data_IF_748160178858
#
_entry.id   IF_748160178858
#
_cell.length_a   1.000
_cell.length_b   1.000
_cell.length_c   1.000
_cell.angle_alpha   90.00
_cell.angle_beta   90.00
_cell.angle_gamma   90.00
#
_symmetry.space_group_name_H-M   'P 1'
#
loop_
_entity.id
_entity.type
_entity.pdbx_description
1 polymer ?
#
# COMPACT_ATOMS: atom_id res chain seq x y z
N UNK A 1 -7.01 -4.08 -9.90
CA UNK A 1 -7.34 -2.65 -9.89
C UNK A 1 -6.70 -1.37 -10.36
N UNK A 2 -5.42 -1.16 -11.29
CA UNK A 2 -4.93 -1.17 -12.04
C UNK A 2 -5.42 -0.81 -13.39
N UNK A 3 -5.53 0.32 -14.12
CA UNK A 3 -5.99 -0.05 -15.74
C UNK A 3 -4.85 -1.10 -16.13
N UNK A 4 -5.78 -2.09 -17.03
CA UNK A 4 -4.96 -3.32 -17.76
C UNK A 4 -4.11 -2.95 -18.62
N UNK A 5 -3.19 -3.44 -19.21
CA UNK A 5 -2.55 -3.14 -20.36
C UNK A 5 -3.50 -3.61 -21.81
N UNK A 6 -3.82 -3.06 -22.76
CA UNK A 6 -4.39 -3.32 -23.96
C UNK A 6 -3.75 -4.78 -24.61
N UNK A 7 -4.31 -5.40 -24.74
CA UNK A 7 -3.75 -6.93 -25.61
C UNK A 7 -4.38 -6.13 -27.17
N UNK A 8 -3.34 -6.13 -27.78
CA UNK A 8 -3.02 -6.12 -29.24
C UNK A 8 -4.68 -7.29 -29.96
N UNK A 9 -5.50 -6.48 -30.41
CA UNK A 9 -6.58 -7.22 -30.75
C UNK A 9 -5.79 -7.64 -32.13
N UNK A 10 -5.51 -8.89 -31.98
CA UNK A 10 -5.20 -9.67 -33.76
C UNK A 10 -6.52 -9.32 -34.71
N UNK A 11 -6.88 -8.33 -35.76
CA UNK A 11 -7.76 -7.83 -36.50
C UNK A 11 -8.48 -9.33 -36.97
N UNK A 12 -9.83 -8.41 -37.71
CA UNK A 12 -10.71 -9.14 -38.28
C UNK A 12 -10.44 -10.04 -39.19
N UNK A 13 -11.07 -10.78 -39.66
CA UNK A 13 -11.08 -12.15 -40.50
C UNK A 13 -12.09 -11.51 -41.55
N UNK A 14 -11.18 -10.70 -42.78
CA UNK A 14 -12.21 -10.49 -44.05
C UNK A 14 -11.93 -11.26 -44.72
N UNK A 15 -12.85 -11.97 -45.45
CA UNK A 15 -12.84 -13.07 -46.55
C UNK A 15 -13.20 -11.79 -47.60
N UNK A 16 -11.88 -12.43 -48.54
CA UNK A 16 -12.06 -12.30 -50.06
C UNK A 16 -11.24 -13.03 -50.86
N UNK A 17 -11.48 -13.74 -52.15
CA UNK A 17 -10.38 -14.74 -52.47
C UNK A 17 -9.85 -13.78 -53.77
N UNK A 18 -8.83 -14.30 -54.00
CA UNK A 18 -7.98 -14.94 -55.09
C UNK A 18 -7.01 -14.23 -55.71
N UNK A 19 -5.72 -14.77 -56.38
CA UNK A 19 -4.54 -14.31 -56.86
C UNK A 19 -3.80 -13.56 -57.12
N UNK A 20 -2.50 -14.04 -56.94
CA UNK A 20 -1.53 -13.39 -57.41
C UNK A 20 0.38 -13.50 -56.36
N UNK A 21 0.69 -14.42 -56.90
CA UNK A 21 2.45 -14.28 -56.37
C UNK A 21 3.66 -12.83 -56.08
N UNK A 22 3.79 -12.79 -55.05
CA UNK A 22 4.93 -12.74 -54.42
C UNK A 22 5.17 -13.28 -53.15
N UNK A 23 6.58 -14.21 -52.51
CA UNK A 23 6.61 -14.50 -51.63
C UNK A 23 8.19 -13.06 -51.28
N UNK A 24 7.69 -12.54 -50.73
CA UNK A 24 8.22 -11.30 -49.39
C UNK A 24 8.80 -12.53 -48.60
N UNK A 25 9.33 -13.08 -47.98
CA UNK A 25 9.83 -13.50 -46.46
C UNK A 25 10.14 -12.22 -45.61
N UNK A 26 9.23 -10.99 -45.31
CA UNK A 26 9.98 -10.42 -43.98
C UNK A 26 9.36 -11.32 -42.72
N UNK A 27 10.12 -12.08 -42.65
CA UNK A 27 10.52 -12.31 -40.97
C UNK A 27 10.72 -10.64 -40.13
N UNK A 28 9.03 -10.74 -39.63
CA UNK A 28 8.61 -9.84 -38.40
C UNK A 28 9.41 -10.05 -37.20
N UNK A 29 10.73 -9.17 -36.81
CA UNK A 29 11.13 -9.23 -36.07
C UNK A 29 10.57 -8.55 -34.90
N UNK A 30 9.26 -9.75 -34.29
CA UNK A 30 8.58 -9.35 -33.03
C UNK A 30 9.35 -8.69 -32.13
N UNK A 31 9.86 -7.96 -32.22
CA UNK A 31 10.58 -6.87 -30.80
C UNK A 31 9.99 -6.47 -30.14
N UNK A 32 9.10 -7.34 -29.05
CA UNK A 32 9.13 -6.37 -27.85
C UNK A 32 8.43 -5.86 -27.84
N UNK A 33 7.37 -5.28 -28.38
CA UNK A 33 6.80 -3.58 -28.01
C UNK A 33 6.49 -3.84 -26.07
N UNK A 34 6.45 -3.10 -25.64
CA UNK A 34 6.20 -2.66 -24.22
C UNK A 34 4.71 -2.21 -24.44
N UNK A 35 3.89 -2.90 -23.69
CA UNK A 35 2.29 -2.19 -24.47
C UNK A 35 2.58 -1.19 -22.84
N UNK A 36 2.29 0.09 -23.53
CA UNK A 36 2.02 1.22 -22.51
C UNK A 36 -0.10 0.55 -21.76
N UNK A 37 0.39 0.68 -20.53
CA UNK A 37 -1.48 1.52 -20.32
C UNK A 37 -2.03 2.63 -20.54
N UNK A 38 -3.38 2.54 -20.98
CA UNK A 38 -3.92 3.93 -21.53
C UNK A 38 -4.20 4.88 -20.26
N UNK A 39 -4.02 6.46 -21.00
CA UNK A 39 -4.14 7.29 -19.68
C UNK A 39 -4.60 7.08 -19.08
N UNK A 40 -4.49 7.61 -17.19
CA UNK A 40 -5.93 7.68 -16.07
C UNK A 40 -5.76 8.46 -15.44
N UNK A 41 -6.37 8.61 -14.71
CA UNK A 41 -6.32 9.57 -13.28
C UNK A 41 -5.27 9.22 -12.50
N UNK A 42 -4.54 9.49 -11.54
CA UNK A 42 -3.38 9.82 -10.86
C UNK A 42 -3.76 8.28 -9.73
N UNK A 43 -2.80 7.83 -9.04
CA UNK A 43 -3.68 6.63 -7.93
C UNK A 43 -2.62 6.97 -6.47
N UNK A 44 -3.11 7.08 -5.69
CA UNK A 44 -2.04 7.11 -4.39
C UNK A 44 -2.26 5.71 -3.69
N UNK A 45 -0.98 5.03 -3.92
CA UNK A 45 -1.00 3.18 -3.10
C UNK A 45 -0.56 3.45 -1.96
N UNK A 46 -1.54 3.41 -0.46
CA UNK A 46 -0.69 3.38 0.59
C UNK A 46 -0.07 1.96 1.13
N UNK A 47 0.87 1.26 1.25
CA UNK A 47 0.91 0.60 1.90
C UNK A 47 1.09 0.35 3.74
N UNK A 48 1.24 -0.64 4.32
CA UNK A 48 0.97 -0.69 5.92
C UNK A 48 1.68 -2.02 6.30
N UNK A 49 2.77 -2.09 6.83
CA UNK A 49 3.15 -3.10 8.16
C UNK A 49 1.54 -3.92 8.24
N UNK A 50 2.13 -5.77 7.03
CA UNK A 50 0.95 -6.35 7.29
C UNK A 50 0.61 -6.77 8.75
N UNK A 51 1.18 -7.20 9.67
CA UNK A 51 0.87 -7.49 11.00
C UNK A 51 0.09 -6.42 11.75
N UNK A 52 0.42 -5.07 11.62
CA UNK A 52 -0.59 -4.08 11.75
C UNK A 52 -1.81 -3.87 10.93
N UNK A 53 -1.69 -4.30 9.62
CA UNK A 53 -3.08 -4.52 9.25
C UNK A 53 -3.87 -5.70 9.28
N UNK A 54 -3.52 -6.43 9.55
CA UNK A 54 -4.28 -7.71 9.91
C UNK A 54 -5.32 -7.47 11.79
N UNK A 55 -4.09 -6.87 12.43
CA UNK A 55 -4.54 -6.54 13.97
C UNK A 55 -5.64 -5.53 13.57
N UNK A 56 -5.39 -4.64 12.95
CA UNK A 56 -6.82 -3.27 12.77
C UNK A 56 -7.76 -3.89 12.02
N UNK A 57 -7.73 -5.10 11.06
CA UNK A 57 -9.00 -5.25 10.67
C UNK A 57 -9.86 -6.30 11.46
N UNK A 58 -9.26 -7.26 12.15
CA UNK A 58 -9.67 -7.63 13.46
C UNK A 58 -10.53 -6.95 14.03
N UNK A 59 -9.72 -6.08 14.52
CA UNK A 59 -10.72 -4.80 15.54
C UNK A 59 -11.75 -4.25 14.48
N UNK A 60 -11.69 -3.89 13.41
CA UNK A 60 -12.81 -3.50 12.55
C UNK A 60 -13.98 -3.97 12.28
N UNK A 61 -13.63 -5.40 12.32
CA UNK A 61 -14.79 -6.37 11.34
C UNK A 61 -15.14 -6.78 12.87
N UNK A 62 -14.86 -7.08 13.86
CA UNK A 62 -14.81 -8.21 15.18
C UNK A 62 -16.07 -6.79 15.85
N UNK A 63 -16.15 -5.73 15.92
CA UNK A 63 -16.79 -4.36 15.97
C UNK A 63 -17.71 -3.69 15.30
N UNK A 64 -18.23 -4.13 14.24
CA UNK A 64 -19.27 -3.69 13.11
C UNK A 64 -20.35 -4.19 13.06
N UNK A 65 -21.61 -3.82 13.20
CA UNK A 65 -22.96 -4.33 14.00
C UNK A 65 -23.31 -5.43 12.83
N UNK A 66 -22.63 -5.04 11.45
CA UNK A 66 -23.62 -5.64 10.69
C UNK A 66 -22.19 -6.73 10.13
N UNK A 67 -22.43 -8.07 9.73
CA UNK A 67 -21.15 -8.57 9.50
C UNK A 67 -20.19 -8.91 10.33
N UNK A 68 -20.70 -8.56 11.95
CA UNK A 68 -19.56 -8.71 12.85
C UNK A 68 -19.05 -10.04 12.50
N UNK A 69 -17.71 -10.18 12.86
CA UNK A 69 -16.50 -11.13 12.78
C UNK A 69 -16.27 -11.69 14.66
N UNK A 70 -17.24 -12.83 14.50
CA UNK A 70 -17.16 -13.63 16.07
C UNK A 70 -16.12 -14.53 16.71
N UNK A 71 -15.48 -15.11 16.05
CA UNK A 71 -14.05 -15.90 15.86
C UNK A 71 -12.83 -15.05 16.66
N UNK A 72 -11.77 -16.10 17.20
CA UNK A 72 -10.85 -15.44 17.55
C UNK A 72 -9.91 -14.96 16.53
N UNK A 73 -8.52 -14.37 17.25
CA UNK A 73 -7.73 -13.48 16.17
C UNK A 73 -6.99 -14.64 15.65
N UNK A 74 -6.53 -15.58 16.37
CA UNK A 74 -5.87 -16.80 15.74
C UNK A 74 -6.66 -17.44 14.76
N UNK A 75 -7.97 -17.47 14.73
CA UNK A 75 -9.12 -18.05 12.82
C UNK A 75 -8.60 -16.88 12.29
N UNK A 76 -8.71 -15.34 12.53
CA UNK A 76 -8.98 -14.39 11.80
C UNK A 76 -7.44 -14.37 10.60
N UNK A 77 -6.39 -14.78 11.82
CA UNK A 77 -5.19 -14.47 11.47
C UNK A 77 -5.23 -15.34 10.18
N UNK A 78 -5.44 -16.73 10.35
CA UNK A 78 -5.58 -17.84 9.16
C UNK A 78 -6.52 -17.28 8.43
N UNK A 79 -7.64 -17.19 8.40
CA UNK A 79 -8.67 -16.86 7.24
C UNK A 79 -8.10 -15.59 6.72
N UNK A 80 -7.07 -14.27 6.97
CA UNK A 80 -6.59 -13.64 6.49
C UNK A 80 -5.35 -14.11 5.71
N UNK A 81 -4.72 -15.00 6.39
CA UNK A 81 -3.90 -15.65 5.33
C UNK A 81 -4.25 -16.79 4.26
N UNK A 82 -5.20 -16.71 4.51
CA UNK A 82 -5.96 -18.26 3.21
C UNK A 82 -6.56 -17.20 2.23
N UNK A 83 -6.87 -15.55 2.60
CA UNK A 83 -7.63 -15.17 1.58
C UNK A 83 -9.10 -15.25 1.77
N UNK A 84 -9.77 -15.69 2.51
CA UNK A 84 -10.88 -16.20 2.94
C UNK A 84 -11.88 -14.63 3.40
N UNK A 85 -11.32 -13.76 3.96
CA UNK A 85 -12.08 -12.09 4.05
C UNK A 85 -12.15 -11.70 3.13
N UNK A 86 -12.91 -10.83 3.52
CA UNK A 86 -13.31 -9.83 2.39
C UNK A 86 -12.40 -9.02 1.80
N UNK A 87 -12.54 -8.73 0.40
CA UNK A 87 -11.33 -8.59 -0.14
C UNK A 87 -10.04 -9.65 -0.83
N UNK A 88 -10.38 -10.78 -0.15
CA UNK A 88 -9.65 -12.03 -0.56
C UNK A 88 -7.98 -11.47 0.18
N UNK A 89 -6.72 -12.65 -1.13
CA UNK A 89 -5.71 -12.11 -0.53
C UNK A 89 -4.84 -10.93 -0.52
N UNK A 90 -4.27 -10.80 0.98
CA UNK A 90 -3.77 -9.43 0.85
C UNK A 90 -2.41 -9.58 0.13
N UNK A 91 -1.92 -10.54 0.32
CA UNK A 91 -0.56 -10.76 -0.63
C UNK A 91 -0.90 -11.01 -1.80
N UNK A 92 -1.69 -11.10 -2.30
CA UNK A 92 -1.90 -11.68 -3.98
C UNK A 92 -1.74 -9.79 -4.28
N UNK A 93 -2.68 -9.55 -3.21
CA UNK A 93 -2.88 -7.96 -3.34
C UNK A 93 -1.93 -6.89 -3.38
N UNK A 94 -0.61 -7.09 -2.44
CA UNK A 94 0.84 -6.67 -2.43
C UNK A 94 1.32 -6.61 -3.64
N UNK A 95 1.66 -7.76 -4.34
CA UNK A 95 2.19 -8.22 -5.51
C UNK A 95 1.79 -7.46 -6.40
N UNK A 96 0.41 -7.82 -6.53
CA UNK A 96 -0.30 -7.21 -7.76
C UNK A 96 -0.15 -5.54 -7.83
N UNK A 97 0.44 -5.25 -7.06
CA UNK A 97 0.48 -3.57 -6.77
C UNK A 97 1.81 -3.20 -7.33
N UNK A 98 2.86 -4.20 -6.67
CA UNK A 98 4.30 -4.07 -6.78
C UNK A 98 4.62 -4.32 -8.01
N UNK A 99 3.89 -5.53 -9.00
CA UNK A 99 3.90 -5.37 -10.60
C UNK A 99 3.56 -4.24 -11.26
N UNK A 100 2.61 -3.25 -10.72
CA UNK A 100 2.06 -1.42 -10.90
C UNK A 100 3.21 -0.63 -10.99
N UNK A 101 4.21 -0.46 -10.09
CA UNK A 101 5.04 0.07 -9.64
C UNK A 101 6.24 -0.41 -10.57
N UNK A 102 6.48 -1.98 -11.12
CA UNK A 102 7.42 -2.57 -11.91
C UNK A 102 7.36 -1.97 -13.46
N UNK A 103 5.64 -2.19 -13.71
CA UNK A 103 5.73 -1.58 -14.78
C UNK A 103 4.62 -0.32 -15.02
N UNK A 104 5.05 0.44 -14.70
CA UNK A 104 4.81 2.06 -14.62
C UNK A 104 4.71 2.87 -15.78
N UNK A 105 4.71 2.27 -16.88
CA UNK A 105 4.49 2.79 -18.28
C UNK A 105 3.17 2.88 -18.54
N UNK A 106 2.68 4.30 -19.33
CA UNK A 106 1.87 5.04 -19.27
C UNK A 106 1.34 5.91 -20.45
N UNK A 107 0.79 5.53 -21.61
CA UNK A 107 0.93 6.90 -22.73
C UNK A 107 1.13 7.90 -22.02
N UNK A 108 1.72 8.71 -22.40
CA UNK A 108 2.11 10.36 -22.38
C UNK A 108 1.80 11.19 -23.13
N UNK A 109 1.57 10.60 -24.28
CA UNK A 109 1.74 11.51 -25.78
C UNK A 109 0.25 12.39 -25.36
N UNK A 110 0.03 12.51 -24.89
CA UNK A 110 -1.39 13.24 -24.56
C UNK A 110 -1.48 14.15 -23.15
N UNK A 111 -0.33 14.63 -22.78
CA UNK A 111 -0.32 15.60 -21.29
C UNK A 111 -0.38 16.73 -22.16
N UNK A 112 -1.97 17.38 -21.31
CA UNK A 112 -2.51 18.64 -22.22
C UNK A 112 -1.56 19.53 -21.71
N UNK A 113 -0.76 19.81 -22.78
CA UNK A 113 -0.10 21.52 -22.60
C UNK A 113 0.75 22.39 -21.71
N UNK A 114 1.99 22.15 -21.86
CA UNK A 114 2.87 22.67 -21.86
C UNK A 114 4.25 22.54 -22.40
N UNK A 115 4.52 22.74 -23.50
CA UNK A 115 6.10 22.03 -24.50
C UNK A 115 6.52 23.50 -23.74
N UNK A 116 7.11 23.80 -22.70
CA UNK A 116 8.07 24.46 -22.67
C UNK A 116 9.72 24.10 -23.05
N UNK A 117 9.70 25.05 -24.08
CA UNK A 117 11.15 24.44 -25.12
C UNK A 117 12.47 25.53 -23.60
N UNK A 118 12.63 24.62 -23.07
CA UNK A 118 13.96 25.30 -22.05
C UNK A 118 14.52 24.52 -21.54
N UNK A 119 16.24 24.46 -21.56
CA UNK A 119 17.59 23.81 -21.06
C UNK A 119 17.39 23.82 -19.58
N UNK A 120 18.65 22.30 -19.80
CA UNK A 120 19.46 22.36 -18.24
C UNK A 120 18.85 21.46 -17.39
N UNK A 121 19.08 20.02 -17.17
CA UNK A 121 19.54 19.29 -15.62
C UNK A 121 18.88 19.46 -14.91
N UNK A 122 17.21 19.39 -14.60
CA UNK A 122 16.39 19.46 -13.92
C UNK A 122 16.01 17.87 -13.83
N UNK A 123 16.29 17.59 -12.27
CA UNK A 123 15.72 15.95 -12.06
C UNK A 123 14.78 15.96 -12.13
N UNK A 124 13.79 15.16 -13.69
CA UNK A 124 12.46 15.23 -14.23
C UNK A 124 12.03 14.43 -13.39
N UNK A 125 11.04 14.79 -12.18
CA UNK A 125 10.08 13.82 -11.81
C UNK A 125 9.21 13.61 -12.75
N UNK A 126 9.41 12.26 -13.00
CA UNK A 126 8.33 11.51 -14.10
C UNK A 126 7.29 11.56 -13.28
N UNK A 127 6.17 12.58 -14.25
CA UNK A 127 4.75 13.05 -14.16
C UNK A 127 3.77 11.24 -13.77
N UNK A 128 3.92 10.24 -12.92
CA UNK A 128 3.93 9.19 -13.09
C UNK A 128 2.14 9.11 -12.33
N UNK A 129 1.35 8.16 -12.66
CA UNK A 129 0.52 8.39 -12.47
C UNK A 129 0.20 7.63 -11.17
N UNK A 130 1.03 6.61 -10.74
CA UNK A 130 1.21 5.83 -9.16
C UNK A 130 1.96 6.44 -8.42
N UNK A 131 1.58 6.76 -7.36
CA UNK A 131 2.68 7.60 -6.00
C UNK A 131 1.99 6.07 -4.93
N UNK A 132 3.96 5.67 -4.66
CA UNK A 132 3.51 5.06 -3.61
C UNK A 132 3.84 5.79 -2.19
N UNK A 133 2.90 5.60 -1.22
CA UNK A 133 3.49 6.49 0.26
C UNK A 133 3.44 5.04 0.86
N UNK A 134 4.15 5.16 2.44
CA UNK A 134 3.98 4.18 3.75
C UNK A 134 3.20 5.04 4.52
N UNK A 135 2.58 4.37 5.73
CA UNK A 135 2.09 4.25 6.53
C UNK A 135 2.98 4.99 7.70
N UNK A 136 4.26 3.80 8.04
CA UNK A 136 4.98 3.92 8.75
C UNK A 136 5.94 5.22 8.76
N UNK A 137 6.03 5.84 7.38
CA UNK A 137 6.70 6.68 6.90
C UNK A 137 5.56 7.99 7.14
N UNK A 138 4.21 8.22 6.33
CA UNK A 138 3.41 9.10 7.37
C UNK A 138 3.62 9.57 8.56
N UNK A 139 3.58 8.38 9.19
CA UNK A 139 3.87 8.68 10.83
C UNK A 139 5.01 9.21 11.28
N UNK A 140 6.47 8.35 10.40
CA UNK A 140 7.83 9.12 10.86
C UNK A 140 8.11 10.65 10.55
N UNK A 141 7.47 11.34 9.15
CA UNK A 141 7.46 12.50 8.83
C UNK A 141 6.21 12.69 7.89
N UNK A 142 5.21 13.19 8.40
CA UNK A 142 4.08 13.28 7.93
C UNK A 142 4.11 14.92 6.64
N UNK A 143 4.77 15.66 6.90
CA UNK A 143 5.39 16.70 5.96
C UNK A 143 6.00 16.52 4.67
N UNK A 144 7.27 15.61 5.21
CA UNK A 144 7.61 14.87 3.49
C UNK A 144 6.82 14.57 2.55
N UNK A 145 5.93 13.16 3.31
CA UNK A 145 4.50 12.65 2.56
C UNK A 145 3.85 13.51 1.81
N UNK A 146 3.02 14.11 2.85
CA UNK A 146 1.92 15.15 2.15
C UNK A 146 2.85 16.27 1.06
N UNK A 147 4.18 16.90 1.11
CA UNK A 147 4.87 17.49 -0.04
C UNK A 147 4.76 16.73 -1.53
N UNK A 148 4.94 15.33 -1.20
CA UNK A 148 4.99 14.11 -1.84
C UNK A 148 3.31 14.10 -2.61
N UNK A 149 2.66 14.56 -1.85
CA UNK A 149 1.44 14.16 -2.34
C UNK A 149 0.89 15.53 -3.05
N UNK A 150 1.07 16.84 -2.82
CA UNK A 150 1.18 18.41 -3.45
C UNK A 150 1.62 18.17 -4.64
N UNK A 151 3.22 17.42 -4.91
CA UNK A 151 3.85 17.67 -5.73
C UNK A 151 3.17 16.41 -7.27
N UNK A 152 3.34 15.11 -6.62
CA UNK A 152 2.19 14.31 -7.38
C UNK A 152 1.05 14.70 -8.11
N UNK A 153 0.27 15.45 -7.46
CA UNK A 153 -1.11 16.27 -7.70
C UNK A 153 -1.17 17.68 -8.34
N UNK A 154 0.29 17.89 -8.29
CA UNK A 154 0.47 19.09 -9.38
C UNK A 154 -0.72 20.54 -8.30
N UNK A 155 -0.57 20.40 -6.72
CA UNK A 155 -1.06 21.22 -6.18
C UNK A 155 -0.20 22.74 -5.94
N UNK A 156 0.37 23.13 -7.15
CA UNK A 156 1.59 24.04 -6.55
C UNK A 156 0.69 25.20 -6.09
N UNK A 157 -0.52 25.83 -6.10
CA UNK A 157 -1.21 27.20 -5.16
C UNK A 157 -1.21 26.89 -3.83
N UNK A 158 -0.99 25.81 -3.16
CA UNK A 158 -1.36 25.39 -1.82
C UNK A 158 -0.15 26.33 -0.87
N UNK A 159 -0.17 27.74 -0.28
CA UNK A 159 0.92 27.74 0.25
C UNK A 159 1.55 27.23 1.68
N UNK A 160 2.81 27.57 1.37
CA UNK A 160 3.45 26.68 2.38
C UNK A 160 2.57 26.74 4.11
N UNK A 161 2.13 28.01 4.50
CA UNK A 161 1.46 28.27 5.51
C UNK A 161 0.43 28.08 5.90
N UNK A 162 -0.50 27.38 4.78
CA UNK A 162 -1.75 26.47 4.94
C UNK A 162 -1.22 25.15 5.03
N UNK A 163 -0.13 24.75 4.40
CA UNK A 163 0.42 23.14 4.61
C UNK A 163 0.61 23.02 6.04
N UNK A 164 1.47 23.85 7.25
CA UNK A 164 1.79 24.22 8.61
C UNK A 164 1.02 24.36 9.61
N UNK A 165 0.12 24.93 9.18
CA UNK A 165 -0.83 25.82 10.43
C UNK A 165 -2.12 25.02 10.21
N UNK A 166 -2.86 24.55 8.71
CA UNK A 166 -3.79 24.36 8.67
C UNK A 166 -3.89 22.44 8.33
N UNK A 167 -3.09 22.36 7.19
CA UNK A 167 -3.11 20.80 6.67
C UNK A 167 -2.29 19.90 7.67
N UNK A 168 -1.26 19.93 7.83
CA UNK A 168 -0.77 18.93 8.84
C UNK A 168 -1.01 18.59 10.26
N UNK A 169 -1.33 19.72 11.09
CA UNK A 169 -2.56 19.87 12.00
C UNK A 169 -3.60 18.97 12.08
N UNK A 170 -4.20 19.15 10.99
CA UNK A 170 -6.08 18.36 10.81
C UNK A 170 -6.13 17.06 10.76
N UNK A 171 -4.53 16.89 10.06
CA UNK A 171 -3.95 15.31 10.12
C UNK A 171 -3.35 14.31 11.46
N UNK A 172 -3.24 15.20 12.44
CA UNK A 172 -3.12 14.53 13.38
C UNK A 172 -3.79 13.93 14.21
N UNK A 173 -3.55 12.44 14.75
CA UNK A 173 -4.63 11.15 14.96
C UNK A 173 -5.42 11.95 16.20
N UNK A 174 -5.04 13.03 17.35
CA UNK A 174 -5.43 13.58 17.90
C UNK A 174 -6.54 14.51 17.19
N UNK A 175 -6.00 15.45 16.71
CA UNK A 175 -7.31 16.45 16.04
C UNK A 175 -8.41 15.41 15.24
N UNK A 176 -8.31 14.73 14.62
CA UNK A 176 -8.76 13.60 13.36
C UNK A 176 -9.69 12.64 14.49
N UNK A 177 -9.34 12.51 16.20
CA UNK A 177 -10.28 11.37 16.78
C UNK A 177 -10.85 12.69 17.54
N UNK A 178 -10.89 13.92 17.65
CA UNK A 178 -11.60 15.13 18.32
C UNK A 178 -12.79 15.38 17.19
N UNK A 179 -12.58 15.09 15.88
CA UNK A 179 -13.17 15.12 14.80
C UNK A 179 -13.96 14.23 13.85
N UNK A 180 -14.15 13.01 14.71
CA UNK A 180 -14.23 12.08 14.65
C UNK A 180 -15.42 11.67 13.54
N UNK A 181 -16.50 12.39 13.40
CA UNK A 181 -17.02 12.02 12.44
C UNK A 181 -16.93 12.40 11.27
N UNK A 182 -16.07 13.43 10.59
CA UNK A 182 -15.20 13.72 9.22
C UNK A 182 -14.31 12.46 8.70
N UNK A 183 -14.28 11.72 9.71
CA UNK A 183 -13.27 10.80 9.27
C UNK A 183 -13.82 9.29 9.65
N UNK A 184 -14.64 8.94 9.80
CA UNK A 184 -15.53 7.34 10.51
C UNK A 184 -16.93 7.69 9.05
N UNK A 185 -16.76 5.98 8.91
CA UNK A 185 -17.96 5.71 7.97
C UNK A 185 -19.08 6.01 7.88
N UNK A 186 -20.60 6.75 7.36
CA UNK A 186 -21.68 7.16 7.97
C UNK A 186 -22.70 6.16 8.10
N UNK A 187 -22.40 5.37 7.68
CA UNK A 187 -23.41 3.75 7.14
C UNK A 187 -22.70 2.72 8.13
N UNK A 188 -22.00 2.71 9.14
CA UNK A 188 -21.30 1.65 9.18
C UNK A 188 -21.63 1.68 10.88
N UNK A 189 -22.47 0.51 11.91
CA UNK A 189 -22.52 0.84 12.99
C UNK A 189 -21.49 0.33 14.13
N UNK A 190 -21.44 0.57 15.06
CA UNK A 190 -19.99 -0.29 15.83
C UNK A 190 -20.66 -0.62 16.86
N UNK A 191 -20.27 -1.52 17.59
CA UNK A 191 -20.72 -2.05 18.93
C UNK A 191 -19.64 -1.49 19.97
N UNK A 192 -20.15 -1.87 21.36
CA UNK A 192 -19.13 -1.72 22.24
C UNK A 192 -18.77 0.01 22.62
N UNK A 193 -19.24 0.83 21.52
CA UNK A 193 -18.59 2.65 21.70
C UNK A 193 -17.34 1.87 21.10
N UNK A 194 -17.16 1.39 20.10
CA UNK A 194 -15.97 0.96 18.90
C UNK A 194 -15.47 2.18 18.26
N UNK A 195 -14.42 3.13 18.41
CA UNK A 195 -14.35 4.00 17.63
C UNK A 195 -13.59 3.69 15.99
N UNK A 196 -14.14 3.63 15.05
CA UNK A 196 -13.27 3.38 13.67
C UNK A 196 -11.46 4.12 13.64
N UNK A 197 -11.61 5.15 14.45
CA UNK A 197 -10.10 5.64 14.79
C UNK A 197 -9.40 4.86 15.93
N UNK A 198 -8.91 3.78 16.33
CA UNK A 198 -8.72 3.10 17.30
C UNK A 198 -7.39 3.87 18.05
N UNK A 199 -6.46 3.49 17.38
CA UNK A 199 -4.97 3.91 18.30
C UNK A 199 -3.94 5.16 17.05
N UNK A 200 -3.87 4.74 16.52
CA UNK A 200 -3.00 5.46 15.01
C UNK A 200 -1.15 5.12 15.53
N UNK A 201 -1.05 4.01 15.69
CA UNK A 201 0.26 3.70 15.71
C UNK A 201 0.70 2.56 14.79
N UNK A 202 1.79 2.26 15.00
CA UNK A 202 2.51 1.55 14.39
C UNK A 202 3.07 0.51 15.25
N UNK A 203 3.61 -1.18 15.01
CA UNK A 203 3.61 -2.35 16.03
C UNK A 203 2.58 -3.11 16.50
N UNK A 204 1.69 -2.29 16.88
CA UNK A 204 0.62 -2.86 17.64
C UNK A 204 0.12 -3.80 17.31
N UNK A 205 -0.18 -4.49 16.09
CA UNK A 205 0.05 -5.85 15.79
C UNK A 205 0.60 -6.81 16.12
N UNK A 206 1.87 -6.07 16.13
CA UNK A 206 2.76 -7.06 16.91
C UNK A 206 2.84 -7.75 17.96
N UNK A 207 2.37 -6.44 18.78
CA UNK A 207 2.51 -7.17 20.52
C UNK A 207 1.12 -8.11 20.25
N UNK A 208 -0.01 -8.05 19.31
CA UNK A 208 -1.60 -8.59 19.78
C UNK A 208 -0.70 -9.75 19.05
N UNK A 209 0.23 -10.30 18.03
CA UNK A 209 0.89 -11.35 18.13
C UNK A 209 1.26 -12.41 19.40
N UNK A 210 2.20 -11.35 19.94
CA UNK A 210 3.14 -11.72 20.62
C UNK A 210 2.28 -12.04 22.09
N UNK A 211 1.31 -11.00 22.47
CA UNK A 211 0.06 -11.53 23.26
C UNK A 211 -1.04 -12.67 23.46
N UNK A 212 -0.64 -13.14 24.00
CA UNK A 212 -1.56 -14.62 24.17
C UNK A 212 -3.34 -13.84 24.47
N UNK A 213 -4.39 -13.59 24.42
CA UNK A 213 -5.66 -13.34 25.22
C UNK A 213 -5.01 -13.51 26.34
N UNK A 214 -5.08 -12.67 27.16
CA UNK A 214 -5.59 -12.61 28.48
C UNK A 214 -6.76 -12.65 28.87
N UNK A 215 -6.97 -13.61 28.91
CA UNK A 215 -8.15 -14.26 29.72
C UNK A 215 -7.99 -14.99 30.89
N UNK A 216 -6.45 -14.68 31.37
CA UNK A 216 -6.26 -14.93 32.72
C UNK A 216 -5.72 -13.95 33.60
N UNK A 217 -5.85 -13.82 34.46
CA UNK A 217 -5.97 -13.13 36.08
C UNK A 217 -4.46 -13.44 36.34
N UNK A 218 -3.74 -12.13 36.04
CA UNK A 218 -2.48 -12.54 36.97
C UNK A 218 -0.94 -11.61 36.29
N UNK A 219 -0.81 -11.01 36.81
CA UNK A 219 0.51 -10.18 36.29
C UNK A 219 1.54 -11.03 36.72
N UNK A 220 2.83 -11.07 35.55
CA UNK A 220 3.91 -11.29 35.73
C UNK A 220 4.77 -10.32 34.41
N UNK A 221 6.32 -9.91 35.30
CA UNK A 221 6.59 -8.88 34.33
C UNK A 221 7.50 -9.80 33.24
N UNK A 222 7.66 -9.00 32.30
CA UNK A 222 8.26 -9.52 31.16
C UNK A 222 9.88 -9.54 31.55
N UNK A 223 10.13 -11.43 31.23
CA UNK A 223 11.30 -11.82 30.54
C UNK A 223 11.80 -11.63 29.39
N UNK A 224 13.19 -10.82 29.25
CA UNK A 224 13.59 -10.80 27.54
C UNK A 224 14.34 -12.32 27.87
N UNK A 225 13.59 -13.24 27.00
CA UNK A 225 13.57 -14.07 26.08
C UNK A 225 13.00 -14.65 24.88
N UNK A 226 13.23 -14.53 23.77
CA UNK A 226 13.03 -15.19 22.53
C UNK A 226 11.70 -14.47 21.83
N UNK A 227 11.77 -13.47 21.46
CA UNK A 227 10.57 -12.59 20.74
C UNK A 227 9.83 -13.84 19.47
N UNK A 228 9.14 -14.48 19.69
CA UNK A 228 8.64 -15.44 18.82
C UNK A 228 7.26 -16.20 19.89
N UNK A 229 6.17 -15.69 18.92
CA UNK A 229 4.84 -16.77 19.73
C UNK A 229 4.19 -17.63 18.23
N UNK A 230 3.76 -18.68 18.67
CA UNK A 230 3.51 -19.57 17.91
C UNK A 230 2.26 -18.54 16.58
N UNK A 231 1.86 -17.83 16.73
CA UNK A 231 0.93 -16.93 16.01
C UNK A 231 2.22 -16.04 15.30
N UNK A 232 3.02 -15.72 15.74
CA UNK A 232 4.26 -14.94 14.84
C UNK A 232 5.13 -15.89 14.04
N UNK A 233 5.37 -17.03 14.50
CA UNK A 233 5.70 -18.56 14.12
C UNK A 233 5.44 -18.66 12.85
N UNK A 234 4.24 -18.91 12.66
CA UNK A 234 3.13 -19.50 12.10
C UNK A 234 2.48 -18.47 10.97
N UNK A 235 3.07 -16.93 11.61
CA UNK A 235 2.89 -16.26 10.41
C UNK A 235 4.10 -15.70 9.24
N UNK A 236 5.37 -16.27 9.74
CA UNK A 236 6.83 -15.82 9.51
C UNK A 236 6.66 -17.32 8.48
N UNK A 237 6.16 -18.30 8.97
CA UNK A 237 6.61 -19.95 8.09
C UNK A 237 5.48 -19.70 6.88
N UNK A 238 4.48 -19.00 6.63
CA UNK A 238 3.46 -18.67 5.46
C UNK A 238 3.97 -17.88 4.56
N UNK A 239 4.67 -16.74 5.21
CA UNK A 239 5.56 -15.66 4.79
C UNK A 239 6.70 -16.52 3.97
N UNK A 240 7.61 -17.06 4.44
CA UNK A 240 8.27 -18.11 4.01
C UNK A 240 8.06 -19.16 2.55
N UNK A 241 7.17 -20.03 3.35
CA UNK A 241 6.46 -20.92 2.29
C UNK A 241 5.95 -20.46 1.01
N UNK A 242 5.20 -19.29 0.94
CA UNK A 242 4.78 -18.95 0.08
C UNK A 242 5.53 -17.66 -1.01
N UNK A 243 6.67 -17.65 -0.26
CA UNK A 243 7.97 -17.32 -1.03
C UNK A 243 8.03 -15.05 -1.43
N UNK A 244 7.01 -14.53 -0.47
CA UNK A 244 6.24 -13.36 -1.21
C UNK A 244 7.70 -12.57 -1.02
N UNK A 245 8.84 -12.54 -0.07
CA UNK A 245 10.08 -11.14 -0.21
C UNK A 245 10.50 -11.89 -1.62
N UNK A 246 10.89 -12.97 -2.30
CA UNK A 246 11.66 -13.74 -3.28
C UNK A 246 10.03 -12.93 -4.49
N UNK A 247 9.09 -13.35 -4.44
CA UNK A 247 8.13 -12.70 -5.76
C UNK A 247 8.18 -11.02 -5.17
N UNK A 248 8.23 -10.67 -4.63
CA UNK A 248 8.49 -8.92 -4.18
C UNK A 248 9.51 -8.53 -5.12
N UNK A 249 10.90 -8.89 -4.90
CA UNK A 249 12.13 -8.84 -5.55
C UNK A 249 12.29 -9.24 -6.98
N UNK A 250 11.33 -10.21 -7.21
CA UNK A 250 11.38 -10.67 -8.53
C UNK A 250 10.54 -9.58 -10.09
N UNK A 251 9.33 -8.65 -9.35
CA UNK A 251 8.49 -7.91 -9.91
C UNK A 251 9.35 -6.53 -9.64
N UNK A 252 10.06 -5.99 -9.31
CA UNK A 252 10.88 -5.31 -8.72
C UNK A 252 11.81 -5.25 -9.01
N UNK A 253 12.65 -5.64 -10.42
CA UNK A 253 13.86 -5.94 -10.88
C UNK A 253 14.61 -4.66 -11.04
N UNK A 254 16.19 -4.59 -10.50
CA UNK A 254 16.88 -3.76 -11.33
C UNK A 254 16.99 -2.72 -10.02
N UNK A 255 18.10 -1.50 -10.09
CA UNK A 255 17.94 -0.19 -9.44
C UNK A 255 17.48 0.95 -9.16
N UNK A 256 16.47 0.76 -10.68
CA UNK A 256 15.66 2.21 -10.61
C UNK A 256 13.94 1.62 -9.83
N UNK A 257 14.16 0.23 -9.25
CA UNK A 257 12.80 0.23 -8.07
C UNK A 257 13.05 0.19 -6.84
N UNK A 258 14.51 0.36 -6.59
CA UNK A 258 15.24 -0.18 -4.97
C UNK A 258 13.93 0.16 -3.80
N UNK A 259 13.93 1.71 -4.20
CA UNK A 259 13.34 2.49 -2.87
C UNK A 259 11.70 1.68 -2.91
N UNK A 260 11.18 1.56 -4.04
CA UNK A 260 9.54 0.73 -3.96
C UNK A 260 9.55 -1.01 -3.31
N UNK A 261 10.83 -1.45 -3.91
CA UNK A 261 11.32 -2.90 -3.52
C UNK A 261 11.31 -2.84 -1.95
N UNK A 262 12.19 -1.92 -0.88
CA UNK A 262 12.55 -1.64 -0.19
C UNK A 262 11.03 -1.64 0.90
N UNK A 263 10.36 -0.39 0.34
CA UNK A 263 8.91 -0.30 0.69
C UNK A 263 8.00 -1.34 1.15
N UNK A 264 7.79 -2.46 -0.30
CA UNK A 264 7.28 -3.51 -0.63
C UNK A 264 7.53 -4.60 0.34
N UNK A 265 8.81 -4.53 0.40
CA UNK A 265 9.69 -6.10 1.43
C UNK A 265 9.43 -5.46 3.13
N UNK A 266 9.63 -4.32 3.45
CA UNK A 266 9.78 -3.96 4.32
C UNK A 266 7.79 -4.24 5.33
N UNK A 267 6.79 -3.97 4.52
CA UNK A 267 5.76 -4.11 4.86
C UNK A 267 5.01 -5.71 5.67
N UNK A 268 5.87 -6.18 5.05
CA UNK A 268 6.30 -8.32 4.71
C UNK A 268 7.08 -8.95 6.24
N UNK A 269 8.40 -8.10 5.46
CA UNK A 269 9.15 -8.53 6.65
C UNK A 269 9.08 -8.53 7.93
N UNK A 270 10.42 -9.84 8.34
CA UNK A 270 10.34 -10.36 10.04
C UNK A 270 10.92 -9.33 10.92
N UNK A 271 11.52 -7.87 10.50
CA UNK A 271 12.44 -7.62 11.22
C UNK A 271 11.99 -5.78 11.12
N UNK A 272 11.30 -5.49 12.38
CA UNK A 272 11.76 -3.63 12.95
C UNK A 272 12.71 -4.02 13.53
N UNK A 273 13.88 -3.56 12.42
CA UNK A 273 15.14 -3.12 13.10
C UNK A 273 14.98 -1.68 13.05
N UNK A 274 14.37 -0.95 13.73
CA UNK A 274 14.48 0.08 14.43
C UNK A 274 15.96 0.70 14.50
N UNK A 275 16.63 1.39 13.36
CA UNK A 275 17.71 1.92 13.66
C UNK A 275 18.28 2.36 14.60
N UNK A 276 18.88 1.69 15.63
CA UNK A 276 19.16 2.52 17.22
C UNK A 276 19.83 4.06 16.57
N UNK A 277 19.39 4.73 17.32
CA UNK A 277 19.43 6.11 16.90
C UNK A 277 18.37 7.27 17.28
N UNK A 278 16.85 6.90 16.71
CA UNK A 278 15.82 7.83 17.11
C UNK A 278 15.55 7.84 18.52
N UNK A 279 16.31 8.89 19.29
CA UNK A 279 16.03 9.29 20.70
C UNK A 279 14.51 10.13 20.91
N UNK A 280 13.13 9.80 21.46
CA UNK A 280 12.45 10.45 21.40
C UNK A 280 12.42 11.97 21.17
N UNK A 281 12.20 12.10 20.16
CA UNK A 281 11.59 13.51 19.88
C UNK A 281 10.25 13.65 19.73
N UNK A 282 9.28 14.22 20.78
CA UNK A 282 7.98 13.76 21.08
C UNK A 282 7.29 14.03 19.85
N UNK A 283 6.65 13.03 19.16
CA UNK A 283 6.20 12.86 17.30
C UNK A 283 5.18 13.36 17.51
N UNK A 284 4.60 14.05 16.72
CA UNK A 284 3.65 14.39 15.84
C UNK A 284 2.91 13.05 15.45
N UNK A 285 1.73 13.01 16.00
CA UNK A 285 1.22 11.32 15.84
C UNK A 285 0.25 11.82 14.33
N UNK A 286 0.94 11.58 13.09
CA UNK A 286 0.55 12.36 12.25
C UNK A 286 -0.49 11.00 11.71
N UNK A 287 -1.85 11.07 11.34
CA UNK A 287 -2.63 9.92 10.33
C UNK A 287 -3.40 8.62 10.45
N UNK A 288 -4.32 8.43 10.82
CA UNK A 288 -5.08 7.41 10.61
C UNK A 288 -5.69 7.85 9.08
N UNK A 289 -5.32 6.70 7.80
CA UNK A 289 -6.03 6.66 6.91
C UNK A 289 -6.80 6.03 6.85
N UNK A 290 -7.80 6.41 7.16
CA UNK A 290 -9.34 5.80 6.78
C UNK A 290 -9.60 5.09 5.78
N UNK A 291 -8.78 4.65 5.11
CA UNK A 291 -8.61 3.26 3.75
C UNK A 291 -7.53 2.72 4.04
N UNK A 292 -7.00 2.53 5.22
CA UNK A 292 -5.78 1.05 5.02
C UNK A 292 -6.88 -0.26 5.96
N UNK A 293 -8.20 -0.27 5.10
CA UNK A 293 -8.63 -1.64 5.32
C UNK A 293 -7.90 -2.93 3.95
N UNK A 294 -6.88 -2.10 3.89
CA UNK A 294 -5.77 -3.23 2.83
C UNK A 294 -4.32 -3.25 3.37
#
# INVERSE_FOLDING_TARGET
MLPKQREARSGTQLKDDNVGAMAISTADNDSNVRKERPQCGKFIYVTRNKIDVVASFYHHLSNKKEGTYTDTFETFLQDWMDGKLPFGSSLHHLISYAGGFADNLYDTTTSCGHADIGDEESNSVTDQPLLLLSYEKMKSNLRTEALRIISSLHLTHIPSRVLEEEILQSFEFSSMKNNIEKFQPKWVGWLNGFQFLRKGVTGDGRRLLLNRSTNDCGGREEEEGGESSVLMDAYNDRVEREEYLSKISNVLQGDCYEDCREIFLSVVGKYYSIPPGSNSLEGLDALAVVLCLW
#
